data_IF_981930968763
#
_entry.id   IF_981930968763
#
_cell.length_a   1.000
_cell.length_b   1.000
_cell.length_c   1.000
_cell.angle_alpha   90.00
_cell.angle_beta   90.00
_cell.angle_gamma   90.00
#
_symmetry.space_group_name_H-M   'P 1'
#
loop_
_entity.id
_entity.type
_entity.pdbx_description
1 polymer ?
#
# COMPACT_ATOMS: atom_id res chain seq x y z
N UNK A 1 -20.19 -36.61 20.90
CA UNK A 1 -20.50 -37.14 22.17
C UNK A 1 -20.18 -35.67 22.55
N UNK A 2 -20.91 -35.27 23.28
CA UNK A 2 -21.41 -34.56 25.06
C UNK A 2 -21.47 -34.74 25.90
N UNK A 3 -20.79 -34.33 27.22
CA UNK A 3 -21.14 -35.31 28.35
C UNK A 3 -21.04 -33.72 29.43
N UNK A 4 -22.05 -33.80 30.17
CA UNK A 4 -22.59 -32.74 30.88
C UNK A 4 -22.04 -32.30 32.41
N UNK A 5 -21.88 -31.07 33.29
CA UNK A 5 -21.70 -31.14 34.35
C UNK A 5 -22.76 -31.55 35.39
N UNK A 6 -22.56 -31.40 36.34
CA UNK A 6 -23.41 -31.27 37.66
C UNK A 6 -23.78 -32.78 38.03
N UNK A 7 -23.06 -32.94 40.18
CA UNK A 7 -24.06 -32.95 40.80
C UNK A 7 -23.24 -33.08 42.26
N UNK A 8 -24.30 -32.63 42.63
CA UNK A 8 -24.17 -33.02 44.72
C UNK A 8 -22.90 -32.65 45.53
N UNK A 9 -22.94 -32.64 47.18
CA UNK A 9 -24.39 -32.25 47.61
C UNK A 9 -24.12 -31.05 48.88
N UNK A 10 -25.51 -30.34 49.24
CA UNK A 10 -25.44 -30.01 50.22
C UNK A 10 -25.73 -30.85 51.83
N UNK A 11 -24.95 -29.97 52.79
CA UNK A 11 -25.22 -31.23 53.81
C UNK A 11 -25.40 -30.32 55.32
N UNK A 12 -26.45 -29.61 55.99
CA UNK A 12 -26.29 -28.73 57.07
C UNK A 12 -26.33 -29.17 58.21
N UNK A 13 -26.14 -28.28 59.59
CA UNK A 13 -26.80 -28.64 60.43
C UNK A 13 -25.49 -28.46 61.95
N UNK A 14 -26.09 -27.32 62.78
CA UNK A 14 -25.76 -27.08 64.16
C UNK A 14 -25.06 -25.60 64.37
N UNK A 15 -25.72 -24.84 64.97
CA UNK A 15 -25.94 -24.59 66.18
C UNK A 15 -24.88 -24.33 67.49
N UNK A 16 -24.55 -22.89 68.42
CA UNK A 16 -24.98 -22.59 68.55
C UNK A 16 -23.64 -21.25 69.77
N UNK A 17 -23.91 -19.95 70.13
CA UNK A 17 -23.77 -19.49 71.14
C UNK A 17 -22.34 -19.53 71.98
N UNK A 18 -21.39 -19.04 71.89
CA UNK A 18 -21.54 -17.62 72.67
C UNK A 18 -20.98 -17.65 74.25
N UNK A 19 -19.85 -16.78 74.24
CA UNK A 19 -20.14 -16.13 75.84
C UNK A 19 -18.38 -16.13 76.52
N UNK A 20 -18.35 -14.66 76.94
CA UNK A 20 -16.96 -14.05 77.30
C UNK A 20 -16.33 -14.81 78.23
N UNK A 21 -15.09 -14.43 78.61
CA UNK A 21 -14.44 -14.72 80.12
C UNK A 21 -12.63 -14.18 79.87
N UNK A 22 -12.45 -12.99 80.08
CA UNK A 22 -11.44 -12.41 81.21
C UNK A 22 -9.72 -12.96 81.12
N UNK A 23 -9.50 -12.00 81.04
CA UNK A 23 -7.92 -11.06 81.44
C UNK A 23 -6.75 -12.06 81.77
N UNK A 24 -5.53 -12.31 81.65
CA UNK A 24 -4.46 -11.94 82.23
C UNK A 24 -3.42 -11.05 82.13
N UNK A 25 -2.76 -10.05 82.28
CA UNK A 25 -1.36 -9.00 82.55
C UNK A 25 -0.06 -10.01 82.29
N UNK A 26 0.54 -9.46 81.30
CA UNK A 26 2.31 -9.60 81.91
C UNK A 26 3.34 -8.95 81.48
N UNK A 27 3.69 -7.77 81.86
CA UNK A 27 4.93 -7.00 82.10
C UNK A 27 6.18 -6.95 80.93
N UNK A 28 6.17 -6.01 80.36
CA UNK A 28 7.56 -4.85 80.32
C UNK A 28 8.63 -5.50 79.98
N UNK A 29 9.11 -4.97 78.29
CA UNK A 29 10.76 -4.72 77.97
C UNK A 29 11.14 -3.76 76.94
N UNK A 30 10.34 -2.22 77.93
CA UNK A 30 10.80 -1.30 76.96
C UNK A 30 12.05 -0.70 76.70
N UNK A 31 13.18 -2.08 77.13
CA UNK A 31 14.76 -1.46 76.66
C UNK A 31 15.75 -1.83 75.61
N UNK A 32 15.03 -3.14 74.72
CA UNK A 32 15.35 -3.29 73.81
C UNK A 32 15.58 -2.38 72.53
N UNK A 33 14.47 -1.69 72.67
CA UNK A 33 13.92 -0.71 70.96
C UNK A 33 14.84 0.36 71.15
N UNK A 34 15.53 0.79 71.82
CA UNK A 34 16.66 1.77 72.09
C UNK A 34 17.74 1.61 71.85
N UNK A 35 18.34 0.10 72.16
CA UNK A 35 19.66 -0.13 71.87
C UNK A 35 20.06 -0.08 70.17
N UNK A 36 19.02 -0.34 69.33
CA UNK A 36 19.37 -1.20 67.71
C UNK A 36 18.83 0.62 67.06
N UNK A 37 18.38 1.28 67.66
CA UNK A 37 18.15 2.57 66.94
C UNK A 37 19.44 3.74 66.80
N UNK A 38 20.30 3.28 67.88
CA UNK A 38 21.66 4.30 67.68
C UNK A 38 23.00 3.79 67.38
N UNK A 39 23.19 2.69 66.46
CA UNK A 39 23.96 1.44 65.82
C UNK A 39 24.18 1.34 64.20
N UNK A 40 23.46 2.17 63.87
CA UNK A 40 23.29 2.84 62.26
C UNK A 40 23.40 4.28 61.75
N UNK A 41 23.80 4.80 62.49
CA UNK A 41 24.18 6.29 62.16
C UNK A 41 25.57 6.44 61.63
N UNK A 42 26.56 5.84 60.77
CA UNK A 42 27.42 6.04 60.13
C UNK A 42 27.73 5.52 58.59
N UNK A 43 27.70 6.49 57.53
CA UNK A 43 28.60 6.52 56.26
C UNK A 43 27.90 4.92 55.78
N UNK A 44 27.25 5.19 54.79
CA UNK A 44 27.43 4.26 53.69
C UNK A 44 26.02 3.75 52.80
N UNK A 45 25.15 4.34 53.75
CA UNK A 45 23.70 3.66 52.15
C UNK A 45 22.95 4.99 52.00
N UNK A 46 22.84 5.70 51.00
CA UNK A 46 22.05 6.63 50.73
C UNK A 46 22.05 6.58 48.97
N UNK A 47 22.48 5.69 48.54
CA UNK A 47 22.06 5.20 46.88
C UNK A 47 21.88 4.05 46.41
N UNK A 48 20.68 3.51 46.72
CA UNK A 48 19.89 2.32 46.28
C UNK A 48 18.49 2.25 45.92
N UNK A 49 17.78 3.22 46.17
CA UNK A 49 16.41 3.30 45.98
C UNK A 49 16.31 5.29 45.04
N UNK A 50 16.84 5.00 44.19
CA UNK A 50 15.66 5.89 43.01
C UNK A 50 14.96 5.27 42.38
N UNK A 51 13.64 5.68 42.94
CA UNK A 51 12.13 4.97 41.85
C UNK A 51 12.49 5.23 40.97
N UNK A 52 12.49 4.05 39.88
CA UNK A 52 12.52 4.78 38.55
C UNK A 52 11.31 5.88 38.09
N UNK A 53 11.33 6.89 37.53
CA UNK A 53 10.39 8.01 37.18
C UNK A 53 8.96 7.20 36.55
N UNK A 54 7.82 7.88 36.91
CA UNK A 54 6.93 7.25 36.70
C UNK A 54 6.76 7.39 34.98
N UNK A 55 6.27 6.19 34.16
CA UNK A 55 6.16 6.20 32.96
C UNK A 55 5.61 7.37 32.54
N UNK A 56 5.90 8.10 31.60
CA UNK A 56 5.00 9.12 30.98
C UNK A 56 3.59 8.58 30.31
N UNK A 57 2.57 9.09 30.86
CA UNK A 57 1.29 9.06 29.73
C UNK A 57 1.28 9.40 28.12
N UNK A 58 0.77 8.15 27.67
CA UNK A 58 1.15 8.20 26.48
C UNK A 58 0.93 9.04 25.46
N UNK A 59 -0.38 10.00 25.60
CA UNK A 59 -0.61 11.56 24.96
C UNK A 59 -0.03 12.32 25.54
N UNK A 60 1.16 12.17 26.64
CA UNK A 60 1.98 13.37 26.31
C UNK A 60 3.27 12.93 25.67
N UNK A 61 3.78 11.86 25.69
CA UNK A 61 4.58 10.96 24.96
C UNK A 61 4.93 12.03 23.63
N UNK A 62 3.48 11.76 23.10
CA UNK A 62 2.89 12.28 21.69
C UNK A 62 2.85 13.72 21.12
N UNK A 63 2.81 14.51 22.26
CA UNK A 63 3.05 16.07 22.30
C UNK A 63 3.73 16.17 21.96
N UNK A 64 5.01 15.81 23.00
CA UNK A 64 6.13 16.05 23.08
C UNK A 64 7.50 15.90 21.57
N UNK A 65 6.83 14.63 21.02
CA UNK A 65 7.44 13.80 20.09
C UNK A 65 7.04 15.05 18.75
N UNK A 66 5.77 15.91 18.61
CA UNK A 66 5.65 16.51 17.81
C UNK A 66 5.96 17.87 17.89
N UNK A 67 6.09 18.50 19.02
CA UNK A 67 7.07 19.64 19.43
C UNK A 67 7.95 19.59 18.66
N UNK A 68 9.07 18.58 19.39
CA UNK A 68 10.70 18.47 18.98
C UNK A 68 10.38 18.22 17.31
N UNK A 69 9.40 17.57 16.47
CA UNK A 69 9.48 17.37 15.32
C UNK A 69 8.91 18.60 14.31
N UNK A 70 8.18 19.59 15.18
CA UNK A 70 8.26 20.94 14.31
C UNK A 70 9.25 21.95 14.73
N UNK A 71 10.35 21.49 15.60
CA UNK A 71 11.14 22.11 16.10
C UNK A 71 12.44 21.62 14.50
N UNK A 72 12.24 20.30 14.34
CA UNK A 72 13.18 19.59 13.56
C UNK A 72 12.83 20.10 11.93
N UNK A 73 11.45 20.64 11.75
CA UNK A 73 11.00 20.77 10.13
C UNK A 73 11.23 22.31 9.92
N UNK A 74 11.37 22.98 11.25
CA UNK A 74 11.71 23.97 10.98
C UNK A 74 13.18 24.52 10.48
N UNK A 75 13.97 23.84 10.77
CA UNK A 75 15.84 23.67 10.43
C UNK A 75 16.29 23.60 9.03
N UNK A 76 16.40 24.41 8.51
CA UNK A 76 17.01 24.74 6.89
C UNK A 76 18.04 23.95 6.79
N UNK A 77 17.95 22.84 5.80
CA UNK A 77 18.39 21.46 5.55
C UNK A 77 20.11 21.55 5.21
N UNK A 78 21.05 21.98 6.03
CA UNK A 78 22.14 22.81 6.35
C UNK A 78 22.59 22.98 7.40
N UNK A 79 21.99 22.79 8.48
CA UNK A 79 21.84 22.95 9.77
C UNK A 79 21.55 21.53 10.29
N UNK A 80 22.70 21.32 11.33
CA UNK A 80 22.50 19.58 11.48
C UNK A 80 21.15 20.28 12.88
N UNK A 81 20.42 19.11 13.16
CA UNK A 81 19.52 19.01 14.42
C UNK A 81 20.40 18.99 15.46
N UNK A 82 19.89 20.08 16.66
CA UNK A 82 20.85 19.72 17.68
C UNK A 82 20.99 18.21 18.63
N UNK A 83 22.06 17.72 19.01
CA UNK A 83 22.32 16.58 19.19
C UNK A 83 21.15 16.46 20.79
N UNK A 84 21.14 16.99 21.63
CA UNK A 84 20.37 16.97 22.65
C UNK A 84 18.48 16.40 21.99
N UNK A 85 17.76 17.76 21.45
CA UNK A 85 16.95 17.31 20.50
C UNK A 85 16.63 15.99 19.95
N UNK A 86 17.74 15.68 19.09
CA UNK A 86 17.71 13.96 18.70
C UNK A 86 17.69 13.35 19.80
N UNK A 87 18.58 13.35 20.60
CA UNK A 87 18.94 12.36 21.94
C UNK A 87 17.50 12.12 22.33
N UNK A 88 16.62 13.14 22.81
CA UNK A 88 15.43 13.87 23.09
C UNK A 88 14.28 12.64 22.14
N UNK A 89 14.39 12.68 21.13
CA UNK A 89 13.56 12.79 20.08
C UNK A 89 13.40 10.89 19.91
N UNK A 90 14.66 10.25 20.05
CA UNK A 90 15.14 8.99 19.60
C UNK A 90 14.64 8.46 20.79
N UNK A 91 14.44 8.88 22.35
CA UNK A 91 14.18 8.03 23.55
C UNK A 91 12.64 8.27 23.50
N UNK A 92 12.09 8.46 22.88
CA UNK A 92 10.38 9.28 23.18
C UNK A 92 10.04 8.36 22.15
N UNK A 93 10.76 8.22 20.64
CA UNK A 93 10.27 7.25 19.43
C UNK A 93 10.58 5.94 20.37
N UNK A 94 11.36 6.03 20.83
CA UNK A 94 11.26 4.68 21.39
C UNK A 94 9.96 4.00 22.42
N UNK A 95 10.17 5.01 23.50
CA UNK A 95 8.96 5.17 24.15
C UNK A 95 7.77 4.80 23.30
N UNK A 96 7.30 5.13 22.31
CA UNK A 96 6.75 5.21 21.77
C UNK A 96 6.23 3.78 21.07
N UNK A 97 7.53 3.63 20.56
CA UNK A 97 7.25 1.68 20.26
C UNK A 97 7.34 1.28 21.33
N UNK A 98 7.61 1.10 22.55
CA UNK A 98 7.55 0.34 23.58
C UNK A 98 5.83 0.03 24.45
N UNK A 99 5.26 1.04 23.93
CA UNK A 99 3.80 1.37 24.25
C UNK A 99 3.22 0.86 23.29
N UNK A 100 3.32 0.44 21.91
CA UNK A 100 2.64 0.18 20.84
C UNK A 100 3.43 -1.75 20.50
N UNK A 101 4.23 -2.47 20.92
CA UNK A 101 4.91 -3.44 20.66
C UNK A 101 4.83 -4.14 22.08
N UNK A 102 5.05 -3.21 23.41
CA UNK A 102 5.43 -3.95 24.42
C UNK A 102 6.52 -4.40 24.94
N UNK A 103 6.77 -5.72 25.71
CA UNK A 103 8.13 -5.66 26.31
C UNK A 103 8.53 -7.27 25.82
N UNK A 104 9.37 -8.51 26.26
CA UNK A 104 8.99 -9.40 26.10
C UNK A 104 8.16 -10.16 27.26
N UNK A 105 8.74 -9.67 28.10
CA UNK A 105 7.68 -9.76 28.95
C UNK A 105 5.95 -9.08 29.33
N UNK A 106 5.61 -8.10 28.98
CA UNK A 106 4.28 -7.64 28.80
C UNK A 106 3.80 -7.41 27.35
N UNK A 107 2.29 -8.31 27.28
CA UNK A 107 1.96 -8.05 25.82
C UNK A 107 1.16 -6.19 25.98
N UNK A 108 1.20 -5.93 25.05
CA UNK A 108 0.99 -4.05 25.26
C UNK A 108 -0.42 -3.68 25.74
N UNK A 109 -0.46 -2.19 26.44
CA UNK A 109 -1.82 -2.37 27.52
C UNK A 109 -2.41 -1.69 26.06
N UNK A 110 -3.67 -2.62 25.90
CA UNK A 110 -4.87 -2.24 24.96
C UNK A 110 -5.36 -0.11 24.83
N UNK A 111 -5.51 0.28 26.54
CA UNK A 111 -5.53 1.26 26.65
C UNK A 111 -4.81 2.51 26.57
N UNK A 112 -3.38 2.28 27.10
CA UNK A 112 -2.41 2.81 26.58
C UNK A 112 -2.39 2.99 24.63
N UNK A 113 -2.27 1.81 24.64
CA UNK A 113 -2.31 1.97 22.43
C UNK A 113 -3.52 2.55 21.80
N UNK A 114 -4.52 2.84 22.68
CA UNK A 114 -5.43 3.59 22.20
C UNK A 114 -5.37 5.03 22.45
N UNK A 115 -5.12 5.55 23.49
CA UNK A 115 -4.59 7.00 24.31
C UNK A 115 -3.52 7.70 23.23
N UNK A 116 -2.63 6.77 22.86
CA UNK A 116 -1.01 7.32 22.03
C UNK A 116 -1.67 7.03 20.21
N UNK A 117 -2.96 6.38 20.23
CA UNK A 117 -3.28 6.61 18.39
C UNK A 117 -3.87 7.61 18.45
N UNK A 118 -4.90 7.65 19.41
CA UNK A 118 -5.95 8.94 19.44
C UNK A 118 -4.95 10.24 19.33
N UNK A 119 -4.12 10.34 20.27
CA UNK A 119 -3.21 11.71 20.23
C UNK A 119 -2.58 11.99 19.18
N UNK A 120 -1.76 10.72 18.83
CA UNK A 120 -1.12 10.84 17.40
C UNK A 120 -2.08 11.03 16.04
N UNK A 121 -3.34 10.61 15.96
CA UNK A 121 -3.84 11.15 14.72
C UNK A 121 -4.91 12.28 15.19
N UNK A 122 -4.21 12.97 16.29
CA UNK A 122 -5.35 14.06 16.17
C UNK A 122 -5.16 15.96 15.42
N UNK A 123 -4.05 15.62 15.12
CA UNK A 123 -2.70 16.68 14.75
C UNK A 123 -1.93 16.44 13.52
N UNK A 124 -0.69 16.97 13.45
CA UNK A 124 -0.06 16.93 12.01
C UNK A 124 0.97 15.90 12.49
N UNK A 125 1.00 14.66 13.78
CA UNK A 125 2.20 14.08 14.12
C UNK A 125 2.89 12.96 12.94
N UNK A 126 2.02 12.46 12.24
CA UNK A 126 2.05 11.59 11.20
C UNK A 126 2.60 12.29 10.06
N UNK A 127 2.37 13.38 9.36
CA UNK A 127 3.06 14.25 8.78
C UNK A 127 4.28 14.96 9.26
N UNK A 128 4.76 15.09 10.63
CA UNK A 128 5.68 15.41 10.83
C UNK A 128 7.06 14.13 10.94
N UNK A 129 6.22 13.33 10.96
CA UNK A 129 7.42 12.12 11.35
C UNK A 129 7.56 12.13 9.64
N UNK A 130 6.79 11.65 8.72
CA UNK A 130 6.86 11.91 7.13
C UNK A 130 7.87 12.78 7.05
N UNK A 131 7.32 14.19 6.91
CA UNK A 131 8.61 15.24 6.29
C UNK A 131 10.12 15.21 7.23
N UNK A 132 9.73 14.93 8.43
CA UNK A 132 11.43 14.68 9.34
C UNK A 132 12.13 13.64 8.83
N UNK A 133 11.59 12.37 8.36
CA UNK A 133 12.51 11.02 8.17
C UNK A 133 13.69 11.23 7.72
N UNK A 134 14.05 12.14 7.01
CA UNK A 134 15.39 12.58 6.26
C UNK A 134 16.96 13.06 7.22
N UNK A 135 15.93 14.06 8.25
CA UNK A 135 16.23 14.91 9.26
C UNK A 135 16.72 13.50 10.56
N UNK A 136 15.73 12.75 10.90
CA UNK A 136 16.36 11.63 11.88
C UNK A 136 17.19 11.04 11.52
N UNK A 137 18.04 10.39 12.68
CA UNK A 137 19.35 9.49 12.76
C UNK A 137 18.71 8.47 12.32
N UNK A 138 19.66 7.24 12.36
CA UNK A 138 18.97 5.91 11.73
C UNK A 138 18.19 5.37 12.58
N UNK A 139 18.42 4.82 14.36
CA UNK A 139 17.34 4.43 14.94
C UNK A 139 16.63 4.94 15.29
N UNK A 140 16.16 6.42 14.99
CA UNK A 140 14.59 7.11 14.96
C UNK A 140 13.75 6.99 14.07
N UNK A 141 14.36 6.94 12.91
CA UNK A 141 13.67 6.29 11.36
C UNK A 141 13.22 5.08 11.53
N UNK A 142 14.12 3.74 12.23
CA UNK A 142 13.44 2.66 12.07
C UNK A 142 11.95 2.58 12.97
N UNK A 143 12.11 3.16 13.98
CA UNK A 143 11.23 3.41 15.09
C UNK A 143 9.99 3.83 14.57
N UNK A 144 10.33 5.53 13.88
CA UNK A 144 9.32 5.68 13.06
C UNK A 144 8.54 4.96 12.30
N UNK A 145 9.34 4.36 11.57
CA UNK A 145 8.67 3.87 10.29
C UNK A 145 7.77 2.45 11.37
N UNK A 146 8.42 2.16 12.00
CA UNK A 146 7.26 0.84 13.00
C UNK A 146 6.44 1.18 14.06
N UNK A 147 6.16 2.64 14.61
CA UNK A 147 5.26 3.24 14.84
C UNK A 147 4.07 3.48 13.76
N UNK A 148 4.56 3.95 12.82
CA UNK A 148 3.30 4.63 12.14
C UNK A 148 3.11 3.30 11.14
N UNK A 149 3.61 2.39 10.98
CA UNK A 149 3.32 1.04 10.56
C UNK A 149 2.56 0.02 11.55
N UNK A 150 2.33 0.12 12.81
CA UNK A 150 1.66 -0.24 14.03
C UNK A 150 0.47 0.34 14.02
N UNK A 151 0.58 1.39 14.08
CA UNK A 151 -0.50 2.65 14.05
C UNK A 151 -2.06 2.71 13.09
N UNK A 152 -1.05 1.94 11.50
CA UNK A 152 -2.34 1.83 10.83
C UNK A 152 -3.44 1.21 11.14
N UNK A 153 -3.36 -0.10 11.79
CA UNK A 153 -3.90 -1.11 12.64
C UNK A 153 -4.71 -1.37 13.36
N UNK A 154 -4.44 0.16 14.79
CA UNK A 154 -4.81 0.33 15.96
C UNK A 154 -6.42 0.62 15.81
N UNK A 155 -7.20 0.15 16.71
CA UNK A 155 -8.56 0.61 16.35
C UNK A 155 -8.34 1.50 17.86
N UNK A 156 -9.44 2.63 17.58
CA UNK A 156 -10.14 3.44 19.08
C UNK A 156 -11.15 3.41 18.82
N UNK A 157 -11.69 3.04 20.29
CA UNK A 157 -13.53 3.05 20.08
C UNK A 157 -14.06 1.92 19.29
N UNK A 158 -13.36 1.00 18.39
CA UNK A 158 -13.58 -0.35 17.18
C UNK A 158 -13.43 0.95 15.94
N UNK A 159 -12.96 1.63 16.08
CA UNK A 159 -12.80 2.44 14.88
C UNK A 159 -11.41 2.35 14.37
N UNK A 160 -10.70 2.07 12.86
CA UNK A 160 -9.29 2.48 12.39
C UNK A 160 -9.39 4.33 12.47
N UNK A 161 -9.26 4.90 12.66
CA UNK A 161 -8.58 6.99 12.85
C UNK A 161 -7.73 6.63 11.98
N UNK A 162 -6.72 6.27 11.62
CA UNK A 162 -5.84 6.58 11.01
C UNK A 162 -6.83 6.43 9.29
N UNK A 163 -7.71 6.04 9.00
CA UNK A 163 -8.41 5.76 7.76
C UNK A 163 -8.88 7.18 7.33
N UNK A 164 -9.70 7.93 8.33
CA UNK A 164 -10.22 9.07 8.36
C UNK A 164 -9.15 10.23 7.86
N UNK A 165 -7.99 10.04 9.12
CA UNK A 165 -6.90 11.11 8.67
C UNK A 165 -6.04 11.03 7.58
N UNK A 166 -6.11 9.80 7.26
CA UNK A 166 -5.24 9.26 5.43
C UNK A 166 -6.25 10.37 4.60
N UNK A 167 -7.35 9.96 4.61
CA UNK A 167 -8.16 10.71 3.90
C UNK A 167 -8.58 11.90 3.50
N UNK A 168 -8.49 13.02 4.93
CA UNK A 168 -8.21 14.24 4.90
C UNK A 168 -6.52 14.66 4.45
N UNK A 169 -6.36 13.90 4.01
CA UNK A 169 -4.65 14.46 4.09
C UNK A 169 -3.54 13.46 3.18
N UNK A 170 -4.31 13.20 2.10
CA UNK A 170 -3.95 12.68 0.61
C UNK A 170 -2.56 13.04 -0.05
N UNK A 171 -2.11 14.06 0.66
CA UNK A 171 -1.08 14.79 -0.03
C UNK A 171 0.32 14.17 0.65
N UNK A 172 0.28 13.20 1.32
CA UNK A 172 1.47 12.62 2.23
C UNK A 172 1.61 11.10 1.62
N UNK A 173 0.26 10.46 0.76
CA UNK A 173 1.02 9.79 -0.48
C UNK A 173 2.03 10.33 -1.32
N UNK A 174 1.57 11.17 -1.48
CA UNK A 174 2.63 12.10 -2.86
C UNK A 174 4.17 11.97 -2.27
N UNK A 175 4.55 12.41 -0.96
CA UNK A 175 5.60 12.34 -0.06
C UNK A 175 6.30 10.66 0.30
N UNK A 176 5.03 9.86 0.46
CA UNK A 176 5.52 8.35 0.64
C UNK A 176 5.98 7.65 -0.62
N UNK A 177 5.15 7.79 -1.94
CA UNK A 177 5.71 7.24 -3.42
C UNK A 177 6.86 8.09 -3.59
N UNK A 178 7.28 9.56 -4.00
CA UNK A 178 8.60 9.76 -3.78
C UNK A 178 9.51 9.89 -3.33
N UNK A 179 9.49 8.84 -1.88
CA UNK A 179 10.29 8.91 -0.75
C UNK A 179 11.28 7.34 -1.80
N UNK A 180 10.70 6.90 -3.03
CA UNK A 180 11.80 5.72 -3.54
C UNK A 180 12.78 6.57 -4.36
N UNK A 181 12.59 8.10 -4.79
CA UNK A 181 14.09 8.50 -5.44
C UNK A 181 15.03 8.46 -4.19
N UNK A 182 14.74 8.43 -3.04
CA UNK A 182 16.22 8.37 -2.10
C UNK A 182 16.38 7.04 -2.00
N UNK A 183 17.35 6.29 -2.44
CA UNK A 183 17.67 4.64 -1.95
C UNK A 183 17.95 4.47 -0.41
N UNK A 184 18.47 5.55 0.28
CA UNK A 184 18.87 5.19 1.99
C UNK A 184 17.15 5.27 2.93
N UNK A 185 16.41 5.94 2.31
CA UNK A 185 15.21 6.02 2.94
C UNK A 185 13.94 5.37 1.98
N UNK A 186 13.93 4.88 1.36
CA UNK A 186 12.79 4.06 0.17
C UNK A 186 12.24 2.57 1.31
N UNK A 187 13.00 2.42 1.97
CA UNK A 187 12.36 0.68 2.07
C UNK A 187 11.69 1.19 3.60
N UNK A 188 11.60 2.45 3.98
CA UNK A 188 11.02 3.16 5.26
C UNK A 188 9.82 3.76 4.72
N UNK A 189 9.68 4.73 3.90
CA UNK A 189 8.66 5.12 2.97
C UNK A 189 8.03 3.87 2.07
N UNK A 190 8.14 2.95 1.63
CA UNK A 190 8.02 1.54 1.08
C UNK A 190 6.96 0.69 2.18
N UNK A 191 7.93 1.01 3.60
CA UNK A 191 6.68 -0.04 4.40
C UNK A 191 5.72 0.94 5.31
N UNK A 192 6.22 2.26 5.36
CA UNK A 192 4.77 3.43 5.72
C UNK A 192 3.57 3.13 4.76
N UNK A 193 4.43 3.23 3.42
CA UNK A 193 2.74 3.39 2.10
C UNK A 193 2.31 2.10 2.45
N UNK A 194 2.94 0.42 1.90
CA UNK A 194 2.08 -0.84 2.36
C UNK A 194 1.25 -0.31 3.43
N UNK A 195 1.56 0.21 4.55
CA UNK A 195 0.68 0.56 5.59
C UNK A 195 -0.74 0.83 5.67
N UNK A 196 -0.53 2.22 4.73
CA UNK A 196 -1.24 3.22 4.86
C UNK A 196 -2.41 2.64 3.14
N UNK A 197 -1.68 1.93 2.19
CA UNK A 197 -2.55 1.28 1.01
C UNK A 197 -3.89 0.01 1.61
N UNK A 198 -3.38 -0.24 2.95
CA UNK A 198 -4.76 -1.18 4.01
C UNK A 198 -5.83 -0.19 3.94
N UNK A 199 -5.40 0.70 3.87
CA UNK A 199 -7.32 1.73 3.62
C UNK A 199 -7.58 2.06 2.23
N UNK A 200 -8.74 1.32 2.07
CA UNK A 200 -9.35 1.49 1.12
C UNK A 200 -9.10 2.91 0.01
N UNK A 201 -9.52 4.14 1.03
CA UNK A 201 -9.57 5.66 0.46
C UNK A 201 -8.04 5.96 -0.27
N UNK A 202 -7.08 5.58 0.79
CA UNK A 202 -5.69 5.71 0.11
C UNK A 202 -5.65 5.00 -1.01
N UNK A 203 -5.63 3.63 -1.32
CA UNK A 203 -5.45 2.77 -2.05
C UNK A 203 -6.05 3.15 -3.45
N UNK A 204 -7.15 3.89 -3.30
CA UNK A 204 -8.17 4.48 -4.29
C UNK A 204 -7.53 5.71 -4.72
N UNK A 205 -6.96 6.31 -3.70
CA UNK A 205 -6.08 7.89 -4.03
C UNK A 205 -4.96 7.23 -4.73
N UNK A 206 -4.41 6.63 -4.55
CA UNK A 206 -2.92 6.38 -5.21
C UNK A 206 -3.00 5.86 -6.29
N UNK A 207 -4.21 4.68 -6.48
CA UNK A 207 -4.37 4.34 -8.07
C UNK A 207 -4.45 5.47 -9.14
N UNK A 208 -5.47 6.88 -8.54
CA UNK A 208 -6.09 7.28 -9.58
C UNK A 208 -5.17 8.55 -9.77
N UNK A 209 -3.53 8.38 -9.41
CA UNK A 209 -2.66 9.35 -8.96
C UNK A 209 -1.76 9.40 -10.32
N UNK A 210 -0.89 9.90 -10.67
CA UNK A 210 0.45 10.24 -11.48
C UNK A 210 1.39 9.14 -10.59
N UNK A 211 1.50 8.87 -9.89
CA UNK A 211 1.87 7.84 -8.43
C UNK A 211 2.09 6.42 -9.33
N UNK A 212 0.78 6.03 -9.94
CA UNK A 212 1.00 4.98 -10.22
C UNK A 212 1.73 4.23 -11.49
N UNK A 213 2.02 5.67 -12.57
CA UNK A 213 2.82 5.23 -13.33
C UNK A 213 4.64 5.25 -12.49
N UNK A 214 4.63 6.05 -11.97
CA UNK A 214 6.18 6.05 -11.23
C UNK A 214 6.05 4.82 -10.48
N UNK A 215 5.50 3.88 -10.16
CA UNK A 215 6.25 2.51 -9.80
C UNK A 215 6.58 1.76 -11.31
N UNK A 216 6.42 1.99 -12.13
CA UNK A 216 6.80 1.55 -12.75
C UNK A 216 8.55 1.80 -12.99
N UNK A 217 8.65 3.29 -12.81
CA UNK A 217 10.22 3.59 -12.58
C UNK A 217 11.21 2.52 -11.43
N UNK A 218 10.25 2.83 -10.44
CA UNK A 218 10.55 2.46 -8.97
C UNK A 218 10.89 0.63 -9.64
N UNK A 219 10.15 0.21 -9.85
CA UNK A 219 10.09 -1.17 -10.18
C UNK A 219 12.13 -1.64 -10.92
N UNK A 220 12.12 -0.86 -11.45
CA UNK A 220 13.37 -0.86 -12.45
C UNK A 220 14.77 -0.38 -12.22
N UNK A 221 14.52 0.19 -10.76
CA UNK A 221 15.70 0.87 -10.21
C UNK A 221 16.80 -0.07 -10.51
N UNK A 222 18.24 0.08 -10.17
CA UNK A 222 19.35 -1.19 -10.15
C UNK A 222 19.15 -1.54 -8.74
N UNK A 223 19.13 -0.89 -7.29
CA UNK A 223 18.92 -1.04 -6.17
C UNK A 223 18.00 -2.33 -5.74
N UNK A 224 18.33 -3.69 -5.74
CA UNK A 224 17.51 -4.91 -5.74
C UNK A 224 16.24 -4.63 -4.62
N UNK A 225 16.89 -4.51 -3.56
CA UNK A 225 16.09 -4.35 -2.21
C UNK A 225 14.68 -2.97 -2.67
N UNK A 226 15.32 -1.94 -3.06
CA UNK A 226 14.11 -0.86 -3.39
C UNK A 226 13.71 -1.15 -4.57
N UNK A 227 13.78 -2.20 -5.35
CA UNK A 227 13.06 -2.47 -6.70
C UNK A 227 11.89 -3.68 -6.52
N UNK A 228 12.47 -4.43 -5.41
CA UNK A 228 11.92 -5.64 -4.81
C UNK A 228 10.37 -5.06 -3.73
N UNK A 229 11.08 -4.15 -2.88
CA UNK A 229 9.81 -3.24 -1.98
C UNK A 229 9.02 -2.35 -2.70
N UNK A 230 9.44 -1.71 -3.77
CA UNK A 230 8.54 -1.05 -5.06
C UNK A 230 7.68 -2.11 -5.89
N UNK A 231 8.12 -3.05 -5.93
CA UNK A 231 7.28 -4.15 -6.66
C UNK A 231 6.07 -4.90 -5.88
N UNK A 232 6.66 -5.03 -4.50
CA UNK A 232 5.73 -5.37 -3.49
C UNK A 232 4.34 -4.46 -3.18
N UNK A 233 4.84 -3.27 -2.85
CA UNK A 233 3.87 -2.24 -3.03
C UNK A 233 3.00 -1.86 -3.81
N UNK A 234 3.28 -2.10 -5.15
CA UNK A 234 2.78 -2.06 -6.51
C UNK A 234 1.85 -3.15 -6.82
N UNK A 235 2.45 -4.68 -5.74
CA UNK A 235 0.93 -5.54 -6.13
C UNK A 235 0.24 -5.98 -5.41
N UNK A 236 0.84 -4.95 -3.53
CA UNK A 236 -0.18 -4.84 -2.95
C UNK A 236 -1.36 -4.02 -3.06
N UNK A 237 -0.84 -2.78 -4.06
CA UNK A 237 -1.96 -2.01 -4.24
C UNK A 237 -3.17 -2.65 -5.09
N UNK A 238 -2.23 -3.26 -6.46
CA UNK A 238 -3.17 -4.57 -6.67
C UNK A 238 -4.07 -5.57 -6.79
N UNK A 239 -3.66 -5.34 -6.00
CA UNK A 239 -4.39 -7.35 -5.25
C UNK A 239 -5.21 -7.13 -4.02
N UNK A 240 -5.15 -6.28 -2.94
CA UNK A 240 -5.66 -6.18 -1.61
C UNK A 240 -7.24 -6.13 -2.33
N UNK A 241 -6.98 -4.58 -2.97
CA UNK A 241 -9.08 -4.08 -2.65
C UNK A 241 -9.51 -3.94 -3.95
N UNK A 242 -10.14 -5.54 -3.94
CA UNK A 242 -10.79 -6.68 -5.64
C UNK A 242 -11.63 -5.14 -6.18
N UNK A 243 -12.55 -4.80 -5.65
CA UNK A 243 -13.58 -3.90 -6.30
C UNK A 243 -12.63 -2.34 -6.93
N UNK A 244 -12.17 -1.33 -5.72
CA UNK A 244 -11.26 -0.18 -6.26
C UNK A 244 -10.46 -0.86 -7.44
N UNK A 245 -9.69 -2.10 -7.59
CA UNK A 245 -9.36 -2.14 -8.94
C UNK A 245 -9.71 -2.66 -9.79
N UNK A 246 -10.85 -3.42 -9.49
CA UNK A 246 -11.61 -3.73 -10.96
C UNK A 246 -12.09 -2.47 -11.41
N UNK A 247 -12.76 -1.59 -10.69
CA UNK A 247 -12.94 -0.03 -11.45
C UNK A 247 -11.64 0.76 -11.78
N UNK A 248 -10.96 0.56 -11.35
CA UNK A 248 -9.31 0.86 -11.85
C UNK A 248 -9.26 0.38 -13.32
N UNK A 249 -9.02 -1.07 -13.00
CA UNK A 249 -8.25 -2.01 -14.70
C UNK A 249 -9.44 -1.74 -15.10
N UNK A 250 -10.68 -1.81 -15.23
CA UNK A 250 -11.82 -1.50 -16.06
C UNK A 250 -11.65 0.07 -17.00
N UNK A 251 -11.19 1.60 -15.99
CA UNK A 251 -11.27 2.78 -16.58
C UNK A 251 -10.02 2.79 -17.01
N UNK A 252 -9.02 1.98 -17.01
CA UNK A 252 -7.56 1.94 -17.36
C UNK A 252 -7.01 0.81 -17.90
N UNK A 253 -7.89 -0.30 -18.89
CA UNK A 253 -7.32 -1.39 -18.94
C UNK A 253 -6.16 -1.79 -20.29
N UNK A 254 -6.61 -0.19 -21.15
CA UNK A 254 -5.76 -0.48 -22.31
C UNK A 254 -4.56 0.62 -22.61
N UNK A 255 -4.59 1.47 -21.94
CA UNK A 255 -3.18 2.21 -21.47
C UNK A 255 -2.19 1.71 -20.42
N UNK A 256 -2.70 0.76 -19.41
CA UNK A 256 -1.94 -0.31 -18.30
C UNK A 256 -1.60 -1.49 -18.68
N UNK A 257 -1.94 -1.82 -19.87
CA UNK A 257 -1.40 -3.31 -20.53
C UNK A 257 -0.82 -2.67 -21.33
N UNK A 258 -1.15 -1.57 -22.72
CA UNK A 258 0.05 -1.15 -23.52
C UNK A 258 1.63 -1.14 -23.05
N UNK A 259 1.11 -0.33 -22.09
CA UNK A 259 2.91 -0.16 -20.91
C UNK A 259 3.32 -1.10 -20.76
N UNK A 260 3.00 -2.35 -20.04
CA UNK A 260 3.64 -3.04 -19.15
C UNK A 260 4.17 -4.37 -20.98
N UNK A 261 3.19 -4.31 -21.71
CA UNK A 261 3.61 -5.22 -23.04
C UNK A 261 4.91 -4.70 -23.39
N UNK A 262 4.95 -2.79 -23.92
CA UNK A 262 5.60 -2.47 -24.37
C UNK A 262 7.02 -2.39 -23.80
N UNK A 263 6.97 -2.94 -22.55
CA UNK A 263 8.30 -2.27 -21.58
C UNK A 263 9.49 -4.03 -22.11
N UNK A 264 10.18 -3.54 -21.79
CA UNK A 264 11.57 -4.25 -22.70
C UNK A 264 11.88 -5.80 -22.11
N UNK A 265 11.62 -5.29 -20.58
CA UNK A 265 11.83 -5.94 -19.42
C UNK A 265 10.47 -6.91 -19.34
N UNK A 266 9.44 -6.87 -20.07
CA UNK A 266 8.26 -7.58 -20.20
C UNK A 266 7.94 -8.43 -21.51
N UNK A 267 9.61 -8.40 -22.61
CA UNK A 267 9.45 -9.26 -23.65
C UNK A 267 8.73 -10.82 -23.42
N UNK A 268 9.11 -11.49 -22.90
CA UNK A 268 8.62 -12.88 -22.72
C UNK A 268 6.76 -13.06 -22.38
N UNK A 269 6.50 -11.83 -21.51
CA UNK A 269 5.05 -11.96 -21.46
C UNK A 269 4.40 -11.09 -22.90
N UNK A 270 4.65 -10.07 -23.25
CA UNK A 270 4.07 -9.70 -24.55
C UNK A 270 4.50 -10.50 -25.64
N UNK A 271 5.35 -11.57 -25.61
CA UNK A 271 5.48 -12.98 -26.66
C UNK A 271 4.21 -13.34 -26.33
N UNK A 272 4.09 -14.01 -25.23
CA UNK A 272 2.46 -15.52 -24.68
C UNK A 272 1.55 -13.92 -24.99
N UNK A 273 1.61 -13.18 -24.68
CA UNK A 273 0.27 -11.93 -25.07
C UNK A 273 -0.10 -12.00 -26.17
N UNK A 274 0.64 -11.59 -27.33
CA UNK A 274 0.21 -11.69 -28.71
C UNK A 274 0.31 -13.24 -29.46
N UNK A 275 0.88 -13.89 -28.32
CA UNK A 275 0.54 -15.47 -29.28
C UNK A 275 -0.76 -15.99 -28.70
N UNK A 276 -1.90 -15.72 -28.08
CA UNK A 276 -3.08 -15.75 -27.64
C UNK A 276 -4.39 -15.51 -28.51
N UNK A 277 -4.78 -16.36 -28.74
CA UNK A 277 -6.27 -15.83 -29.49
C UNK A 277 -7.40 -15.14 -28.95
N UNK A 278 -7.44 -15.65 -27.76
CA UNK A 278 -8.46 -14.98 -26.57
C UNK A 278 -8.08 -13.57 -26.95
N UNK A 279 -6.92 -13.25 -26.51
CA UNK A 279 -6.34 -11.80 -26.38
C UNK A 279 -6.36 -11.26 -27.79
N UNK A 280 -6.34 -11.44 -28.50
CA UNK A 280 -6.41 -11.09 -29.93
C UNK A 280 -8.20 -10.87 -30.19
N UNK A 281 -8.95 -11.89 -30.01
CA UNK A 281 -10.26 -11.60 -29.97
C UNK A 281 -11.26 -10.76 -28.66
N UNK A 282 -10.29 -10.41 -27.43
CA UNK A 282 -11.07 -9.27 -27.05
C UNK A 282 -10.61 -8.43 -27.17
N UNK A 283 -9.31 -7.68 -28.14
CA UNK A 283 -9.03 -6.42 -28.79
C UNK A 283 -9.59 -6.00 -30.19
N UNK A 284 -10.11 -7.45 -30.69
CA UNK A 284 -10.76 -7.04 -32.00
C UNK A 284 -12.18 -6.50 -31.41
N UNK A 285 -12.53 -7.04 -30.20
CA UNK A 285 -14.27 -6.80 -29.72
C UNK A 285 -14.30 -5.28 -29.30
N UNK A 286 -12.50 -4.65 -28.30
CA UNK A 286 -12.65 -3.52 -28.55
C UNK A 286 -12.07 -2.34 -29.14
N UNK A 287 -11.52 -2.67 -30.23
CA UNK A 287 -11.59 -2.05 -31.56
C UNK A 287 -13.10 -1.39 -32.20
N UNK A 288 -14.46 -2.81 -31.89
CA UNK A 288 -15.71 -1.95 -32.12
C UNK A 288 -16.57 -1.31 -31.10
N UNK A 289 -15.98 -0.82 -29.76
CA UNK A 289 -16.50 -0.33 -28.91
C UNK A 289 -16.71 1.19 -29.76
N UNK A 290 -18.10 1.83 -28.77
CA UNK A 290 -18.51 3.09 -28.75
C UNK A 290 -17.49 4.35 -28.77
N UNK A 291 -16.90 4.07 -27.54
CA UNK A 291 -15.49 4.88 -27.34
C UNK A 291 -14.49 4.56 -27.71
N UNK A 292 -14.36 6.21 -28.74
CA UNK A 292 -13.28 6.53 -29.69
C UNK A 292 -11.48 6.26 -29.00
N UNK A 293 -11.51 6.72 -27.65
CA UNK A 293 -10.56 6.12 -26.62
C UNK A 293 -10.08 4.83 -26.45
N UNK A 294 -11.47 4.20 -26.33
CA UNK A 294 -11.07 2.26 -26.10
C UNK A 294 -10.62 1.91 -27.19
N UNK A 295 -11.11 2.70 -28.77
CA UNK A 295 -10.70 1.96 -29.91
C UNK A 295 -9.20 2.95 -30.03
N UNK A 296 -9.15 3.36 -30.01
CA UNK A 296 -7.68 4.09 -30.10
C UNK A 296 -6.29 3.49 -29.25
N UNK A 297 -6.88 2.94 -27.76
CA UNK A 297 -5.71 2.38 -27.22
C UNK A 297 -5.95 0.92 -27.67
N UNK A 298 -6.70 0.37 -27.74
CA UNK A 298 -7.13 -1.02 -28.41
C UNK A 298 -6.23 -1.08 -29.80
N UNK A 299 -6.36 -0.02 -30.17
CA UNK A 299 -5.55 -0.02 -31.30
C UNK A 299 -3.23 -0.20 -31.20
N UNK A 300 -3.62 0.68 -30.31
CA UNK A 300 -1.92 0.56 -29.48
C UNK A 300 -1.94 -0.81 -29.08
N UNK A 301 -2.41 -1.75 -28.77
CA UNK A 301 -2.34 -2.92 -28.13
C UNK A 301 -2.40 -3.92 -29.53
N UNK A 302 -3.13 -3.68 -30.21
CA UNK A 302 -3.72 -4.64 -31.39
C UNK A 302 -2.77 -4.64 -32.24
N UNK A 303 -1.72 -3.92 -33.05
CA UNK A 303 -0.38 -3.58 -33.79
C UNK A 303 0.53 -4.46 -32.87
N UNK A 304 0.66 -4.45 -31.84
CA UNK A 304 1.47 -5.62 -31.63
C UNK A 304 1.07 -6.75 -31.90
N UNK A 305 0.57 -7.53 -32.09
CA UNK A 305 -0.30 -9.09 -32.75
C UNK A 305 0.26 -8.96 -34.62
N UNK A 306 -0.02 -7.74 -35.22
CA UNK A 306 -0.01 -7.20 -36.25
C UNK A 306 1.46 -7.28 -36.49
N UNK A 307 2.27 -6.97 -36.02
CA UNK A 307 3.69 -6.99 -35.66
C UNK A 307 4.52 -8.16 -35.48
N UNK A 308 3.45 -8.47 -34.81
CA UNK A 308 4.67 -10.03 -33.93
C UNK A 308 4.84 -10.85 -35.55
N UNK A 309 6.71 -11.38 -35.55
CA UNK A 309 7.44 -11.87 -36.86
C UNK A 309 6.87 -13.27 -36.59
N UNK A 310 6.75 -13.47 -35.88
CA UNK A 310 6.60 -15.35 -35.09
C UNK A 310 5.32 -15.50 -34.87
N UNK A 311 3.90 -15.12 -35.78
CA UNK A 311 2.87 -15.22 -35.21
C UNK A 311 2.27 -16.70 -35.48
N UNK A 312 1.70 -17.32 -34.40
CA UNK A 312 0.97 -18.27 -34.46
C UNK A 312 -0.15 -18.83 -35.67
N UNK A 313 -0.51 -19.65 -35.77
CA UNK A 313 -0.96 -20.07 -37.21
C UNK A 313 -2.45 -19.75 -37.02
N UNK A 314 -3.11 -19.44 -35.77
CA UNK A 314 -4.39 -19.13 -35.18
C UNK A 314 -4.46 -17.91 -35.49
N UNK A 315 -3.62 -16.89 -34.86
CA UNK A 315 -3.26 -15.34 -35.05
C UNK A 315 -3.59 -15.17 -36.76
N UNK A 316 -2.82 -15.56 -37.52
CA UNK A 316 -2.73 -15.58 -38.75
C UNK A 316 -4.05 -15.86 -39.56
N UNK A 317 -4.70 -17.10 -39.05
CA UNK A 317 -6.04 -17.15 -39.96
C UNK A 317 -7.27 -16.32 -39.33
N UNK A 318 -7.34 -15.69 -38.03
CA UNK A 318 -8.27 -15.19 -37.75
C UNK A 318 -7.91 -13.46 -38.21
N UNK A 319 -7.15 -13.20 -38.67
CA UNK A 319 -6.43 -11.71 -39.32
C UNK A 319 -6.94 -12.05 -41.13
N UNK A 320 -6.67 -13.05 -41.54
CA UNK A 320 -7.18 -13.49 -43.23
C UNK A 320 -8.51 -13.37 -43.05
N UNK A 321 -8.91 -14.00 -41.98
CA UNK A 321 -10.95 -14.42 -42.33
C UNK A 321 -11.27 -13.08 -42.21
N UNK A 322 -10.73 -12.34 -41.58
CA UNK A 322 -11.59 -10.88 -41.13
C UNK A 322 -10.85 -9.68 -41.69
N UNK A 323 -10.26 -10.00 -42.64
CA UNK A 323 -9.39 -8.74 -43.82
C UNK A 323 -10.00 -7.53 -44.01
N UNK A 324 -11.00 -8.08 -45.15
CA UNK A 324 -11.69 -6.91 -45.22
C UNK A 324 -12.65 -6.38 -44.80
N UNK A 325 -12.84 -6.64 -43.24
CA UNK A 325 -13.37 -6.02 -42.71
C UNK A 325 -12.54 -4.98 -41.75
N UNK A 326 -11.57 -5.48 -41.29
CA UNK A 326 -9.86 -4.96 -40.96
C UNK A 326 -10.39 -3.62 -41.80
N UNK A 327 -9.73 -3.59 -42.80
CA UNK A 327 -9.10 -2.65 -43.77
C UNK A 327 -10.31 -1.86 -43.90
N UNK A 328 -11.51 -1.94 -43.89
CA UNK A 328 -12.31 -1.20 -44.29
C UNK A 328 -12.66 -0.05 -42.78
N UNK A 329 -12.54 -0.78 -41.37
CA UNK A 329 -12.27 -0.06 -40.05
C UNK A 329 -11.37 0.87 -40.35
N UNK A 330 -10.16 0.29 -40.62
CA UNK A 330 -8.63 1.49 -40.65
C UNK A 330 -8.70 2.09 -41.51
N UNK A 331 -9.55 1.66 -42.51
CA UNK A 331 -9.80 3.36 -43.74
C UNK A 331 -10.37 4.52 -43.12
N UNK A 332 -11.57 3.90 -42.14
CA UNK A 332 -12.48 5.29 -41.47
C UNK A 332 -12.13 5.36 -40.44
N UNK A 333 -11.44 5.16 -39.73
CA UNK A 333 -10.80 5.34 -38.37
C UNK A 333 -9.70 6.11 -38.13
N UNK A 334 -10.13 6.93 -37.82
CA UNK A 334 -9.39 8.66 -37.28
C UNK A 334 -9.90 9.40 -35.99
N UNK A 335 -8.56 10.12 -35.06
CA UNK A 335 -8.43 10.50 -33.96
C UNK A 335 -8.80 11.51 -33.98
N UNK A 336 -9.11 12.62 -33.27
CA UNK A 336 -10.01 13.92 -33.35
C UNK A 336 -8.68 15.22 -33.64
N UNK A 337 -7.39 14.18 -33.47
CA UNK A 337 -5.56 15.55 -33.40
C UNK A 337 -5.04 14.64 -34.33
N UNK A 338 -4.42 15.48 -35.04
CA UNK A 338 -3.13 15.25 -35.91
C UNK A 338 -2.58 15.17 -35.18
N UNK A 339 -2.07 13.35 -35.32
CA UNK A 339 -0.98 12.69 -34.65
C UNK A 339 -0.74 12.02 -35.77
N UNK A 340 0.89 12.18 -36.62
CA UNK A 340 1.61 12.02 -37.56
C UNK A 340 2.08 10.34 -37.19
N UNK A 341 2.42 9.90 -36.04
CA UNK A 341 2.97 8.73 -35.51
C UNK A 341 1.95 8.00 -35.51
N UNK A 342 0.54 8.13 -35.18
CA UNK A 342 -0.47 7.53 -35.20
C UNK A 342 -0.95 6.72 -36.69
N UNK A 343 -0.66 7.89 -37.38
CA UNK A 343 -1.25 7.58 -38.97
C UNK A 343 -0.40 6.74 -39.43
N UNK A 344 0.91 6.90 -39.19
CA UNK A 344 2.10 5.82 -39.91
C UNK A 344 2.18 4.51 -39.10
N UNK A 345 1.60 4.71 -37.63
CA UNK A 345 1.36 3.10 -37.47
C UNK A 345 0.59 2.52 -37.98
N UNK A 346 -1.10 3.34 -38.12
CA UNK A 346 -1.97 2.65 -38.87
C UNK A 346 -1.65 2.04 -40.44
N UNK A 347 -0.96 2.71 -41.30
CA UNK A 347 -0.27 2.85 -42.76
C UNK A 347 -0.04 1.75 -42.05
N UNK A 348 1.00 1.22 -41.02
CA UNK A 348 2.11 -0.14 -41.51
C UNK A 348 0.95 -0.93 -40.95
N UNK A 349 0.09 -1.34 -40.15
CA UNK A 349 -0.86 -2.30 -39.70
C UNK A 349 -1.84 -2.69 -40.95
N UNK A 350 -2.33 -1.82 -41.70
CA UNK A 350 -2.95 -1.74 -43.13
C UNK A 350 -1.95 -2.63 -43.86
N UNK A 351 -0.90 -2.30 -44.23
CA UNK A 351 -0.06 -2.94 -45.12
C UNK A 351 0.35 -4.34 -44.84
N UNK A 352 0.55 -4.79 -43.01
CA UNK A 352 0.86 -5.83 -43.18
C UNK A 352 -0.13 -6.73 -43.22
N UNK A 353 -1.95 -6.07 -42.57
CA UNK A 353 -2.90 -7.13 -42.51
C UNK A 353 -3.30 -7.69 -44.14
N UNK A 354 -2.72 -6.64 -45.20
CA UNK A 354 -3.06 -6.75 -46.29
C UNK A 354 -2.29 -8.30 -47.06
N UNK A 355 -1.23 -8.16 -46.69
CA UNK A 355 0.46 -8.87 -47.25
C UNK A 355 -0.13 -10.59 -46.62
N UNK A 356 -0.40 -10.46 -45.24
CA UNK A 356 -0.78 -11.82 -44.78
C UNK A 356 -1.52 -12.72 -45.78
N UNK A 357 -0.96 -13.90 -45.60
CA UNK A 357 -1.57 -14.49 -46.00
C UNK A 357 -1.63 -16.31 -45.13
N UNK A 358 -2.73 -16.95 -45.14
CA UNK A 358 -3.48 -17.80 -44.56
C UNK A 358 -2.08 -19.14 -44.27
N UNK A 359 -1.71 -19.91 -43.25
CA UNK A 359 -1.19 -20.97 -42.93
C UNK A 359 -2.01 -21.94 -42.43
N UNK A 360 -1.33 -23.33 -43.20
CA UNK A 360 -2.52 -24.45 -42.73
C UNK A 360 -3.58 -24.60 -43.47
N UNK A 361 -4.69 -25.31 -42.93
CA UNK A 361 -5.98 -25.92 -43.21
C UNK A 361 -6.83 -25.06 -42.71
N UNK A 362 -7.81 -24.05 -43.10
CA UNK A 362 -8.45 -23.16 -42.77
C UNK A 362 -9.66 -24.09 -41.84
N UNK A 363 -9.73 -24.34 -40.55
CA UNK A 363 -11.05 -24.85 -39.94
C UNK A 363 -11.99 -23.75 -40.16
N UNK A 364 -13.52 -24.44 -40.77
CA UNK A 364 -14.81 -23.51 -40.99
C UNK A 364 -15.08 -23.57 -39.46
N UNK A 365 -15.42 -22.15 -39.30
CA UNK A 365 -15.68 -21.49 -38.16
C UNK A 365 -17.26 -22.11 -37.83
N UNK A 366 -17.72 -22.92 -36.97
CA UNK A 366 -18.85 -23.42 -36.51
C UNK A 366 -18.96 -22.18 -35.31
N UNK A 367 -19.52 -20.89 -35.37
CA UNK A 367 -19.87 -19.95 -34.17
C UNK A 367 -20.83 -20.74 -33.53
N UNK A 368 -19.88 -21.25 -32.74
CA UNK A 368 -20.88 -21.39 -31.14
C UNK A 368 -21.26 -20.13 -30.65
N UNK A 369 -22.70 -20.03 -30.56
CA UNK A 369 -23.67 -19.44 -29.51
C UNK A 369 -23.26 -19.87 -28.57
N UNK A 370 -22.87 -19.10 -27.47
CA UNK A 370 -22.98 -19.40 -25.62
C UNK A 370 -23.57 -18.42 -25.21
N UNK A 371 -24.25 -18.42 -23.48
CA UNK A 371 -25.12 -17.88 -23.39
C UNK A 371 -24.99 -16.40 -23.50
N UNK A 372 -25.81 -15.15 -23.51
CA UNK A 372 -25.50 -13.75 -23.23
C UNK A 372 -25.34 -13.17 -22.00
N UNK A 373 -23.79 -12.65 -22.52
CA UNK A 373 -23.06 -11.60 -21.52
C UNK A 373 -24.18 -10.84 -20.87
N UNK A 374 -24.35 -10.46 -19.36
CA UNK A 374 -24.89 -9.04 -19.34
C UNK A 374 -24.70 -8.11 -19.60
N UNK A 375 -26.17 -7.76 -20.50
CA UNK A 375 -25.49 -6.36 -20.82
C UNK A 375 -26.07 -5.48 -19.41
N UNK A 376 -24.41 -4.90 -19.26
CA UNK A 376 -23.97 -3.58 -18.62
C UNK A 376 -24.75 -2.58 -19.19
N UNK A 377 -25.84 -2.38 -19.80
CA UNK A 377 -26.77 -1.54 -20.42
C UNK A 377 -27.66 -0.77 -19.27
N UNK A 378 -27.09 0.05 -18.66
CA UNK A 378 -27.65 0.68 -17.52
C UNK A 378 -26.61 1.53 -16.27
N UNK A 379 -26.27 2.85 -16.36
CA UNK A 379 -25.65 3.17 -15.80
C UNK A 379 -23.96 3.27 -16.30
N UNK A 380 -23.74 4.09 -17.40
CA UNK A 380 -22.48 4.72 -17.57
C UNK A 380 -22.75 6.01 -18.41
N UNK A 381 -24.26 6.44 -18.09
CA UNK A 381 -24.69 7.88 -18.15
C UNK A 381 -24.50 9.15 -16.98
N UNK A 382 -23.13 9.26 -16.67
CA UNK A 382 -23.00 10.14 -15.66
C UNK A 382 -21.96 10.00 -15.38
N UNK A 383 -20.37 10.55 -15.57
CA UNK A 383 -19.70 11.85 -15.19
C UNK A 383 -18.41 12.12 -16.24
N UNK A 384 -19.29 13.20 -17.17
CA UNK A 384 -18.16 13.87 -18.00
C UNK A 384 -17.12 14.46 -16.73
N UNK A 385 -16.13 14.76 -17.43
CA UNK A 385 -14.96 15.97 -17.63
C UNK A 385 -14.27 15.94 -16.43
N UNK A 386 -12.75 15.61 -16.71
CA UNK A 386 -11.20 15.66 -16.47
C UNK A 386 -10.81 15.81 -17.83
N UNK A 387 -9.59 16.31 -17.92
CA UNK A 387 -8.69 16.70 -19.19
C UNK A 387 -7.66 15.22 -18.84
N UNK A 388 -7.43 14.76 -19.52
CA UNK A 388 -6.11 13.51 -19.61
C UNK A 388 -5.54 13.72 -19.94
N UNK A 389 -4.12 13.90 -19.19
CA UNK A 389 -2.65 14.13 -19.84
C UNK A 389 -2.12 12.75 -20.35
N UNK A 390 -2.88 12.57 -21.84
CA UNK A 390 -2.42 10.82 -22.28
C UNK A 390 -1.67 11.22 -23.69
N UNK A 391 -1.20 12.53 -23.57
CA UNK A 391 -0.45 13.17 -25.14
C UNK A 391 0.30 12.89 -25.18
N UNK A 392 1.52 12.46 -24.21
CA UNK A 392 2.96 12.71 -24.83
C UNK A 392 3.95 10.97 -24.08
N UNK A 393 3.14 10.22 -24.14
CA UNK A 393 4.08 8.95 -23.53
C UNK A 393 4.31 7.72 -24.75
N UNK A 394 4.03 7.94 -25.68
CA UNK A 394 4.79 7.16 -26.96
C UNK A 394 5.22 7.43 -27.94
N UNK A 395 6.74 8.17 -27.57
CA UNK A 395 8.06 8.65 -28.14
C UNK A 395 8.40 7.56 -28.41
N UNK A 396 8.44 6.54 -29.67
CA UNK A 396 9.72 6.19 -30.56
C UNK A 396 9.50 4.76 -31.18
N UNK A 397 9.38 4.85 -32.59
CA UNK A 397 8.88 3.50 -33.50
C UNK A 397 10.11 2.64 -33.49
N UNK A 398 11.56 2.79 -33.41
CA UNK A 398 12.11 2.12 -33.74
C UNK A 398 12.76 1.23 -32.73
N UNK A 399 12.13 0.51 -31.76
CA UNK A 399 12.39 -0.29 -30.63
C UNK A 399 11.77 -1.52 -30.95
N UNK A 400 10.33 -1.26 -31.74
CA UNK A 400 9.46 -2.52 -31.58
C UNK A 400 10.18 -3.44 -32.77
N UNK A 401 10.49 -3.35 -34.02
CA UNK A 401 11.20 -4.69 -34.58
C UNK A 401 12.49 -5.49 -33.90
N UNK A 402 13.62 -4.75 -32.85
CA UNK A 402 14.60 -5.37 -32.07
C UNK A 402 14.23 -6.54 -31.19
N UNK A 403 12.49 -6.23 -30.47
CA UNK A 403 12.24 -7.32 -29.31
C UNK A 403 11.47 -8.37 -30.07
N UNK A 404 10.85 -8.51 -31.10
CA UNK A 404 10.43 -9.29 -32.06
C UNK A 404 11.27 -10.37 -32.66
N UNK A 405 12.18 -10.33 -32.24
CA UNK A 405 13.55 -11.29 -33.08
C UNK A 405 14.05 -11.85 -31.52
#
# INVERSE_FOLDING_TARGET
MPIPAAKFADKTMGLANGINGSMKKKRSSNNLKKLFTNALRSTGVKSIFKSKPKPKPPAEVVRRVRCLLEAVDSIHNNVDVDPKQMQELDSLLHDMKAILYGSNECEPAPEACSQLTQEFFRENTLRLIILCLPKLNLEARKDATRIVANLQRQPVNSRLIASDYLEANTDLMDHLVTGYDDASLALHYGTMLRECIRHQVVARSVLKSKHMIQFFDYMQIPEFDVAADATATFKELMTRHKSTVSEFLVENYDWLLGDILLDRSNSAVMTRYVGSKDNLRILMNLLREASKNIQLDAFHVFKLFVANRNKPTDIVNIIVVNRSKLLRFFASFRIDKEDEQFEADKAQVVKEIAELEAKGPLFSAELHKFPGTPTASGELQKLSASPTASGELFKSPTALSKQLT
#
